data_IF_719380833953
#
_entry.id   IF_719380833953
#
_cell.length_a   1.000
_cell.length_b   1.000
_cell.length_c   1.000
_cell.angle_alpha   90.00
_cell.angle_beta   90.00
_cell.angle_gamma   90.00
#
_symmetry.space_group_name_H-M   'P 1'
#
loop_
_entity.id
_entity.type
_entity.pdbx_description
1 polymer ?
#
# COMPACT_ATOMS: atom_id res chain seq x y z
N UNK A 1 -42.04 -15.11 16.20
CA UNK A 1 -40.31 -14.42 15.08
C UNK A 1 -40.00 -15.70 13.59
N UNK A 2 -40.38 -14.61 12.32
CA UNK A 2 -40.71 -15.57 11.56
C UNK A 2 -39.40 -16.15 10.93
N UNK A 3 -39.30 -17.57 10.15
CA UNK A 3 -38.06 -18.25 10.06
C UNK A 3 -36.94 -17.34 9.21
N UNK A 4 -37.78 -16.27 8.09
CA UNK A 4 -37.28 -15.57 7.24
C UNK A 4 -36.13 -14.47 8.29
N UNK A 5 -36.96 -13.74 9.54
CA UNK A 5 -36.32 -13.11 10.11
C UNK A 5 -34.91 -13.43 10.53
N UNK A 6 -35.09 -14.72 10.82
CA UNK A 6 -33.59 -15.52 12.04
C UNK A 6 -32.50 -15.16 10.86
N UNK A 7 -32.86 -16.05 9.91
CA UNK A 7 -32.12 -16.08 8.45
C UNK A 7 -31.07 -14.46 7.94
N UNK A 8 -32.43 -13.33 7.96
CA UNK A 8 -31.94 -12.26 7.48
C UNK A 8 -30.65 -11.28 8.57
N UNK A 9 -31.14 -11.59 10.10
CA UNK A 9 -30.43 -11.36 10.91
C UNK A 9 -28.52 -12.08 11.10
N UNK A 10 -28.90 -13.46 10.65
CA UNK A 10 -27.57 -14.32 10.44
C UNK A 10 -26.90 -14.10 9.01
N UNK A 11 -27.67 -13.27 8.15
CA UNK A 11 -26.80 -12.69 7.16
C UNK A 11 -26.00 -11.75 7.59
N UNK A 12 -26.84 -10.90 8.25
CA UNK A 12 -26.27 -9.34 8.76
C UNK A 12 -24.88 -9.43 9.63
N UNK A 13 -24.55 -11.00 10.37
CA UNK A 13 -24.03 -10.60 11.31
C UNK A 13 -22.92 -11.60 10.62
N UNK A 14 -22.62 -12.28 9.68
CA UNK A 14 -21.85 -12.37 8.97
C UNK A 14 -21.06 -12.01 8.39
N UNK A 15 -21.94 -10.84 7.47
CA UNK A 15 -20.98 -9.38 6.95
C UNK A 15 -20.35 -8.61 7.74
N UNK A 16 -21.04 -8.34 8.96
CA UNK A 16 -20.38 -7.57 10.03
C UNK A 16 -18.58 -8.46 10.69
N UNK A 17 -19.16 -9.75 10.72
CA UNK A 17 -18.02 -10.22 11.14
C UNK A 17 -16.97 -10.28 9.97
N UNK A 18 -17.17 -10.16 8.24
CA UNK A 18 -16.44 -10.19 7.46
C UNK A 18 -15.35 -8.50 7.15
N UNK A 19 -16.28 -7.62 8.62
CA UNK A 19 -15.94 -6.15 7.97
C UNK A 19 -14.49 -5.59 9.01
N UNK A 20 -14.28 -7.17 10.26
CA UNK A 20 -13.52 -6.80 10.98
C UNK A 20 -11.90 -7.17 10.44
N UNK A 21 -11.35 -5.95 9.15
CA UNK A 21 -9.85 -5.32 8.42
C UNK A 21 -9.59 -5.60 10.05
N UNK A 22 -8.88 -5.84 11.05
CA UNK A 22 -7.85 -5.98 11.67
C UNK A 22 -7.18 -4.06 11.02
N UNK A 23 -6.76 -3.48 12.04
CA UNK A 23 -5.95 -2.26 11.57
C UNK A 23 -4.39 -2.80 10.84
N UNK A 24 -4.38 -2.43 9.98
CA UNK A 24 -3.62 -2.86 8.91
C UNK A 24 -1.61 -3.59 9.53
N UNK A 25 -1.20 -3.01 10.37
CA UNK A 25 0.42 -3.81 10.52
C UNK A 25 1.17 -4.07 9.34
N UNK A 26 0.62 -4.63 8.52
CA UNK A 26 1.28 -5.55 7.78
C UNK A 26 1.84 -4.33 6.41
N UNK A 27 1.17 -3.43 6.07
CA UNK A 27 1.60 -2.48 5.19
C UNK A 27 3.02 -1.83 5.58
N UNK A 28 2.57 -0.98 7.14
CA UNK A 28 3.32 -0.24 7.50
C UNK A 28 4.95 -0.53 7.20
N UNK A 29 5.27 -2.09 8.11
CA UNK A 29 6.16 -3.07 7.54
C UNK A 29 6.95 -3.32 6.71
N UNK A 30 6.02 -3.71 5.22
CA UNK A 30 6.16 -3.47 3.81
C UNK A 30 6.46 -1.72 3.32
N UNK A 31 6.00 -0.81 4.04
CA UNK A 31 6.47 0.67 2.87
C UNK A 31 7.56 0.86 3.68
N UNK A 32 8.01 0.45 5.17
CA UNK A 32 9.43 0.78 5.13
C UNK A 32 10.71 0.22 4.75
N UNK A 33 10.43 -1.01 4.40
CA UNK A 33 10.93 -1.82 3.47
C UNK A 33 11.93 -1.47 2.18
N UNK A 34 10.29 -1.59 1.59
CA UNK A 34 9.95 -1.18 0.11
C UNK A 34 10.80 0.71 0.27
N UNK A 35 10.66 1.38 0.52
CA UNK A 35 11.04 2.54 1.02
C UNK A 35 13.00 2.59 1.33
N UNK A 36 13.20 1.62 2.02
CA UNK A 36 14.81 1.52 2.19
C UNK A 36 15.08 1.53 0.54
N UNK A 37 14.75 -0.06 0.31
CA UNK A 37 15.29 -0.22 -0.89
C UNK A 37 15.17 0.66 -2.33
N UNK A 38 14.01 1.60 -1.93
CA UNK A 38 13.62 2.67 -3.03
C UNK A 38 14.89 3.73 -3.15
N UNK A 39 15.43 4.02 -1.60
CA UNK A 39 16.55 5.15 -1.35
C UNK A 39 17.86 4.75 -1.29
N UNK A 40 18.12 3.18 -1.44
CA UNK A 40 19.38 2.80 -2.00
C UNK A 40 18.94 2.77 -3.21
N UNK A 41 18.23 1.84 -4.14
CA UNK A 41 18.29 2.00 -5.12
C UNK A 41 18.72 3.47 -6.24
N UNK A 42 17.69 4.52 -5.84
CA UNK A 42 18.03 5.62 -5.58
C UNK A 42 19.56 6.56 -5.63
N UNK A 43 20.14 5.82 -5.47
CA UNK A 43 21.53 6.40 -4.60
C UNK A 43 20.89 7.65 -3.39
N UNK A 44 20.27 7.59 -2.84
CA UNK A 44 19.80 8.42 -1.82
C UNK A 44 19.21 9.67 -3.05
N UNK A 45 19.07 9.68 -4.23
CA UNK A 45 18.38 11.00 -5.30
C UNK A 45 16.81 10.78 -5.01
N UNK A 46 16.27 11.65 -5.04
CA UNK A 46 14.76 12.16 -5.51
C UNK A 46 14.22 12.33 -4.54
N UNK A 47 12.78 12.83 -4.76
CA UNK A 47 12.19 13.26 -3.06
C UNK A 47 11.60 12.18 -2.81
N UNK A 48 11.87 12.33 -1.04
CA UNK A 48 11.44 11.66 0.05
C UNK A 48 10.02 11.07 -0.37
N UNK A 49 9.29 12.05 -0.35
CA UNK A 49 7.77 12.20 -0.25
C UNK A 49 7.40 11.11 -1.38
N UNK A 50 8.15 11.44 -2.82
CA UNK A 50 7.55 10.69 -3.60
C UNK A 50 8.08 9.32 -3.81
N UNK A 51 9.31 9.10 -3.04
CA UNK A 51 9.89 7.21 -2.68
C UNK A 51 8.58 7.07 -1.78
N UNK A 52 8.44 7.87 -0.72
CA UNK A 52 7.50 7.14 0.15
C UNK A 52 6.09 6.54 0.22
N UNK A 53 5.46 7.79 -0.81
CA UNK A 53 3.71 7.38 -1.74
C UNK A 53 4.14 6.22 -2.32
N UNK A 54 5.49 6.15 -3.07
CA UNK A 54 5.18 4.99 -3.99
C UNK A 54 5.56 3.65 -3.21
N UNK A 55 6.02 3.46 -2.42
CA UNK A 55 6.39 2.86 -1.61
C UNK A 55 5.10 2.16 -0.46
N UNK A 56 4.14 2.83 -0.35
CA UNK A 56 2.45 2.98 0.09
C UNK A 56 1.93 1.87 -1.15
N UNK A 57 1.94 2.64 -2.32
CA UNK A 57 1.60 2.18 -3.58
C UNK A 57 1.88 0.67 -3.68
N UNK A 58 3.55 0.26 -4.05
CA UNK A 58 3.41 -1.05 -4.09
C UNK A 58 3.18 -1.91 -2.88
N UNK A 59 3.15 -1.69 -1.85
CA UNK A 59 2.55 -2.51 -0.67
C UNK A 59 1.02 -2.64 -1.03
N UNK A 60 -0.17 -1.86 -1.75
CA UNK A 60 -1.05 -2.10 -2.20
C UNK A 60 -1.00 -2.83 -3.27
N UNK A 61 -0.44 -3.48 -3.91
CA UNK A 61 -0.31 -3.29 -5.35
C UNK A 61 0.38 -4.42 -5.92
N UNK A 62 1.45 -4.56 -4.98
CA UNK A 62 2.72 -5.45 -5.19
C UNK A 62 3.63 -4.89 -6.71
N UNK A 63 4.67 -4.08 -6.08
CA UNK A 63 5.23 -3.92 -7.45
C UNK A 63 5.91 -5.34 -8.08
N UNK A 64 6.58 -4.94 -9.32
CA UNK A 64 8.07 -5.56 -9.40
C UNK A 64 9.11 -4.47 -9.53
N UNK A 65 10.41 -5.08 -9.53
CA UNK A 65 11.78 -4.94 -9.15
C UNK A 65 11.76 -3.36 -10.77
N UNK A 66 11.52 -3.76 -11.76
CA UNK A 66 11.16 -2.58 -13.23
C UNK A 66 10.41 -1.36 -12.41
N UNK A 67 9.66 -1.68 -12.07
CA UNK A 67 8.37 -0.59 -11.51
C UNK A 67 9.11 0.11 -10.57
N UNK A 68 9.51 -0.18 -9.71
CA UNK A 68 10.16 0.26 -8.32
C UNK A 68 11.43 1.37 -9.27
N UNK A 69 12.64 0.57 -9.84
CA UNK A 69 13.26 1.17 -10.73
C UNK A 69 12.96 2.77 -11.60
N UNK A 70 11.82 2.58 -12.60
CA UNK A 70 11.20 3.21 -13.10
C UNK A 70 11.19 4.68 -12.12
N UNK A 71 10.46 5.08 -10.73
CA UNK A 71 10.16 5.63 -9.77
C UNK A 71 11.16 6.31 -9.70
N UNK A 72 13.14 5.96 -9.38
CA UNK A 72 14.30 6.99 -9.26
C UNK A 72 14.27 7.87 -10.68
N UNK A 73 13.92 7.37 -11.52
CA UNK A 73 14.22 8.04 -13.01
C UNK A 73 13.45 9.31 -12.69
N UNK A 74 12.02 8.77 -12.86
CA UNK A 74 11.26 10.11 -12.24
C UNK A 74 10.79 11.28 -11.27
N UNK A 75 11.85 10.54 -10.17
CA UNK A 75 12.07 11.41 -9.37
C UNK A 75 13.16 12.47 -9.37
N UNK A 76 14.17 11.68 -9.84
CA UNK A 76 15.66 12.88 -10.82
C UNK A 76 15.25 13.38 -12.03
N UNK A 77 13.99 13.39 -12.91
CA UNK A 77 13.61 14.01 -13.58
C UNK A 77 12.63 15.36 -12.73
N UNK A 78 12.32 15.39 -12.37
CA UNK A 78 11.08 16.35 -11.17
C UNK A 78 12.09 17.22 -10.27
N UNK A 79 13.38 16.70 -9.83
CA UNK A 79 14.98 17.68 -8.87
C UNK A 79 14.99 18.82 -10.04
N UNK A 80 15.22 17.75 -11.99
CA UNK A 80 15.46 18.55 -12.52
C UNK A 80 14.83 19.90 -13.38
N UNK A 81 13.23 19.97 -12.65
CA UNK A 81 12.13 20.77 -12.86
C UNK A 81 12.19 21.93 -11.87
N UNK A 82 12.76 21.59 -10.84
CA UNK A 82 13.12 23.01 -9.39
C UNK A 82 14.18 23.76 -9.93
#
# INVERSE_FOLDING_TARGET
MNSSTTTVILVILLISCLSEAKPHHKHAKCTEKVYGMLKAYCDFRGHSEILHNTSIQCCQSNCDFTEMMAMCVMASVEDLRQ
#
